data_IF_739794309121
#
_entry.id   IF_739794309121
#
_cell.length_a   1.000
_cell.length_b   1.000
_cell.length_c   1.000
_cell.angle_alpha   90.00
_cell.angle_beta   90.00
_cell.angle_gamma   90.00
#
_symmetry.space_group_name_H-M   'P 1'
#
loop_
_entity.id
_entity.type
_entity.pdbx_description
1 polymer ?
#
# COMPACT_ATOMS: atom_id res chain seq x y z
N UNK A 1 -23.40 35.17 3.74
CA UNK A 1 -22.41 34.55 3.75
C UNK A 1 -21.88 34.74 2.38
N UNK A 2 -20.52 35.25 1.80
CA UNK A 2 -19.97 35.05 0.84
C UNK A 2 -20.01 33.99 -0.14
N UNK A 3 -20.65 34.44 -1.72
CA UNK A 3 -20.70 33.08 -2.70
C UNK A 3 -19.79 32.31 -2.35
N UNK A 4 -18.95 32.70 -2.25
CA UNK A 4 -17.25 31.63 -2.10
C UNK A 4 -17.71 30.64 -1.17
N UNK A 5 -17.52 31.25 0.10
CA UNK A 5 -17.63 30.69 1.74
C UNK A 5 -18.72 29.26 1.39
N UNK A 6 -20.21 29.93 0.88
CA UNK A 6 -21.27 28.77 0.36
C UNK A 6 -20.29 27.64 -0.57
N UNK A 7 -19.86 28.08 -1.39
CA UNK A 7 -19.60 27.01 -2.56
C UNK A 7 -18.30 26.47 -1.93
N UNK A 8 -17.06 26.56 -0.88
CA UNK A 8 -16.65 26.30 -0.21
C UNK A 8 -16.96 25.07 0.88
N UNK A 9 -17.90 25.21 1.71
CA UNK A 9 -18.71 24.44 2.12
C UNK A 9 -19.14 23.00 1.92
N UNK A 10 -19.95 23.68 0.56
CA UNK A 10 -21.01 22.49 0.03
C UNK A 10 -20.13 21.66 -0.56
N UNK A 11 -18.71 21.99 -0.73
CA UNK A 11 -17.80 21.00 -1.88
C UNK A 11 -17.58 19.85 -0.13
N UNK A 12 -16.89 20.66 0.75
CA UNK A 12 -16.52 20.28 1.78
C UNK A 12 -17.42 19.06 2.35
N UNK A 13 -19.29 19.39 2.32
CA UNK A 13 -20.35 17.99 3.19
C UNK A 13 -20.03 17.30 2.09
N UNK A 14 -20.53 17.72 1.10
CA UNK A 14 -20.53 16.35 -0.28
C UNK A 14 -19.65 15.48 -0.16
N UNK A 15 -18.27 16.21 -0.64
CA UNK A 15 -16.92 15.16 -0.26
C UNK A 15 -17.16 14.18 1.04
N UNK A 16 -17.53 14.95 2.23
CA UNK A 16 -17.27 14.15 3.01
C UNK A 16 -18.69 13.12 3.37
N UNK A 17 -19.58 13.37 2.61
CA UNK A 17 -20.73 12.51 2.60
C UNK A 17 -20.61 11.19 1.64
N UNK A 18 -19.61 11.43 0.72
CA UNK A 18 -19.08 10.90 -0.71
C UNK A 18 -18.18 9.79 0.33
N UNK A 19 -17.22 10.18 0.89
CA UNK A 19 -16.58 9.43 1.73
C UNK A 19 -17.11 8.11 3.22
N UNK A 20 -18.02 8.52 3.34
CA UNK A 20 -19.09 8.22 4.27
C UNK A 20 -19.40 6.81 3.64
N UNK A 21 -20.37 7.02 2.42
CA UNK A 21 -21.24 6.34 1.92
C UNK A 21 -20.23 5.35 1.37
N UNK A 22 -18.88 5.45 0.33
CA UNK A 22 -18.04 4.65 0.13
C UNK A 22 -17.53 3.69 0.91
N UNK A 23 -17.30 4.40 2.43
CA UNK A 23 -16.88 3.62 3.56
C UNK A 23 -17.84 2.63 3.73
N UNK A 24 -18.68 3.27 3.78
CA UNK A 24 -20.16 1.92 4.27
C UNK A 24 -20.77 0.78 3.39
N UNK A 25 -20.21 1.25 1.81
CA UNK A 25 -20.28 0.40 0.35
C UNK A 25 -18.99 -0.71 1.03
N UNK A 26 -17.80 0.21 1.12
CA UNK A 26 -16.57 -1.20 0.92
C UNK A 26 -16.97 -2.02 2.32
N UNK A 27 -17.09 -1.31 3.51
CA UNK A 27 -17.70 -2.71 4.68
C UNK A 27 -18.32 -3.58 4.40
N UNK A 28 -19.32 -3.22 3.74
CA UNK A 28 -20.83 -4.09 3.55
C UNK A 28 -19.99 -5.13 2.35
N UNK A 29 -19.46 -4.66 1.90
CA UNK A 29 -18.80 -5.65 0.48
C UNK A 29 -17.65 -6.51 0.53
N UNK A 30 -16.31 -5.89 1.41
CA UNK A 30 -15.25 -6.62 1.97
C UNK A 30 -14.77 -7.12 3.11
N UNK A 31 -15.73 -6.81 3.72
CA UNK A 31 -15.52 -7.06 5.41
C UNK A 31 -15.51 -8.50 5.60
N UNK A 32 -16.48 -9.35 5.29
CA UNK A 32 -16.84 -10.48 5.53
C UNK A 32 -15.58 -11.41 4.81
N UNK A 33 -15.55 -11.32 3.53
CA UNK A 33 -14.01 -11.64 2.62
C UNK A 33 -12.60 -11.69 3.31
N UNK A 34 -12.50 -10.03 3.89
CA UNK A 34 -11.54 -9.85 4.86
C UNK A 34 -11.75 -11.01 6.36
N UNK A 35 -12.69 -11.32 7.13
CA UNK A 35 -12.61 -11.91 7.73
C UNK A 35 -11.83 -13.82 7.33
N UNK A 36 -12.72 -14.43 6.78
CA UNK A 36 -12.70 -15.65 6.00
C UNK A 36 -10.94 -15.55 5.46
N UNK A 37 -10.64 -14.74 4.71
CA UNK A 37 -9.12 -14.74 4.67
C UNK A 37 -8.29 -14.76 6.15
N UNK A 38 -8.30 -13.89 6.86
CA UNK A 38 -7.78 -14.00 8.27
C UNK A 38 -8.21 -15.19 9.11
N UNK A 39 -9.09 -15.77 8.74
CA UNK A 39 -9.09 -16.91 9.58
C UNK A 39 -8.78 -18.21 9.21
N UNK A 40 -8.77 -18.41 7.31
CA UNK A 40 -7.82 -19.37 6.92
C UNK A 40 -6.50 -19.23 6.77
N UNK A 41 -5.36 -17.96 7.02
CA UNK A 41 -4.67 -18.09 7.24
C UNK A 41 -3.56 -18.51 8.56
N UNK A 42 -4.57 -17.48 9.50
CA UNK A 42 -4.66 -18.16 11.27
C UNK A 42 -4.98 -19.67 11.35
N UNK A 43 -5.21 -20.45 10.39
CA UNK A 43 -6.14 -21.84 10.13
C UNK A 43 -4.59 -22.59 9.77
N UNK A 44 -3.81 -22.12 8.67
CA UNK A 44 -2.88 -22.36 7.94
C UNK A 44 -1.45 -22.07 8.88
N UNK A 45 -1.26 -21.33 9.60
CA UNK A 45 -0.69 -20.87 10.99
C UNK A 45 -0.39 -21.73 11.76
N UNK A 46 -1.73 -22.04 12.35
CA UNK A 46 -1.53 -23.24 13.39
C UNK A 46 -1.37 -24.56 12.92
N UNK A 47 -1.46 -25.05 11.74
CA UNK A 47 -1.31 -26.02 11.32
C UNK A 47 0.04 -26.40 10.60
N UNK A 48 0.55 -25.18 10.01
CA UNK A 48 2.45 -25.77 10.13
C UNK A 48 3.18 -25.46 11.25
N UNK A 49 2.58 -24.71 12.46
CA UNK A 49 3.79 -24.54 13.59
C UNK A 49 3.42 -26.17 14.37
N UNK A 50 2.26 -26.68 14.29
CA UNK A 50 1.85 -27.63 15.00
C UNK A 50 2.64 -28.82 14.03
N UNK A 51 2.50 -29.34 12.70
CA UNK A 51 3.12 -30.12 11.57
C UNK A 51 4.53 -30.06 12.24
N UNK A 52 5.32 -28.73 12.49
CA UNK A 52 6.77 -28.69 12.04
C UNK A 52 7.34 -28.46 13.42
N UNK A 53 6.79 -28.57 14.72
CA UNK A 53 7.18 -28.48 15.88
C UNK A 53 7.46 -26.67 16.32
N UNK A 54 7.12 -25.76 15.19
CA UNK A 54 7.87 -24.53 15.33
C UNK A 54 7.23 -23.65 16.67
N UNK A 55 8.17 -22.98 17.36
CA UNK A 55 7.79 -21.71 18.18
C UNK A 55 7.54 -20.71 17.46
N UNK A 56 6.71 -19.95 18.51
CA UNK A 56 6.22 -18.86 17.83
C UNK A 56 6.88 -17.44 17.62
N UNK A 57 8.36 -17.61 17.79
CA UNK A 57 9.37 -16.79 17.75
C UNK A 57 10.42 -17.34 16.29
N UNK A 58 10.10 -18.24 15.71
CA UNK A 58 10.80 -19.36 14.97
C UNK A 58 9.97 -18.67 13.75
N UNK A 59 8.70 -19.14 14.25
CA UNK A 59 7.56 -18.55 13.01
C UNK A 59 7.68 -16.65 12.49
N UNK A 60 7.58 -16.08 13.96
CA UNK A 60 7.62 -14.58 13.27
C UNK A 60 8.81 -14.44 12.33
N UNK A 61 10.01 -15.11 12.73
CA UNK A 61 11.26 -14.62 11.99
C UNK A 61 11.37 -15.28 10.49
N UNK A 62 10.41 -16.76 10.22
CA UNK A 62 9.67 -16.90 9.00
C UNK A 62 8.67 -16.52 8.53
N UNK A 63 7.70 -15.33 8.88
CA UNK A 63 7.02 -14.65 8.74
C UNK A 63 7.80 -13.27 7.86
N UNK A 64 8.58 -12.56 8.74
CA UNK A 64 9.41 -11.53 8.24
C UNK A 64 10.06 -11.37 7.14
N UNK A 65 11.05 -13.10 7.10
CA UNK A 65 11.70 -13.10 5.80
C UNK A 65 10.79 -13.26 4.52
N UNK A 66 9.78 -14.09 4.52
CA UNK A 66 8.36 -14.21 3.81
C UNK A 66 8.44 -12.95 3.22
N UNK A 67 7.84 -12.28 3.97
CA UNK A 67 7.47 -10.92 3.75
C UNK A 67 8.73 -10.11 3.42
N UNK A 68 9.95 -9.93 3.91
CA UNK A 68 10.69 -8.96 3.30
C UNK A 68 11.54 -9.97 1.33
N UNK A 69 10.92 -10.76 1.20
CA UNK A 69 11.04 -11.36 -0.14
C UNK A 69 10.63 -11.43 -1.04
N UNK A 70 9.09 -11.50 -0.76
CA UNK A 70 7.92 -11.09 -1.54
C UNK A 70 8.21 -9.83 -2.99
N UNK A 71 9.12 -8.73 -2.61
CA UNK A 71 9.47 -7.73 -4.31
C UNK A 71 10.54 -8.58 -4.70
N UNK A 72 11.11 -9.00 -4.10
CA UNK A 72 11.86 -10.46 -5.16
C UNK A 72 12.14 -10.90 -5.98
N UNK A 73 10.20 -12.10 -5.61
CA UNK A 73 9.75 -12.70 -6.33
C UNK A 73 9.90 -11.88 -7.89
N UNK A 74 9.78 -10.85 -7.94
CA UNK A 74 9.18 -10.03 -9.33
C UNK A 74 10.20 -10.11 -10.00
N UNK A 75 11.79 -10.60 -9.60
CA UNK A 75 12.92 -10.24 -10.25
C UNK A 75 13.42 -9.45 -9.62
N UNK A 76 14.76 -8.55 -10.49
CA UNK A 76 15.11 -7.74 -10.20
C UNK A 76 14.37 -6.15 -10.83
N UNK A 77 13.95 -5.60 -9.01
CA UNK A 77 13.07 -4.14 -9.70
C UNK A 77 13.93 -3.02 -9.82
N UNK A 78 15.41 -3.27 -9.84
CA UNK A 78 16.38 -2.12 -9.38
C UNK A 78 17.13 -2.11 -10.84
N UNK A 79 16.97 -2.64 -11.51
CA UNK A 79 17.63 -2.36 -13.20
C UNK A 79 16.70 -1.27 -14.00
N UNK A 80 17.56 -0.55 -15.06
CA UNK A 80 17.13 0.41 -15.47
C UNK A 80 15.59 0.26 -15.94
N UNK A 81 14.92 -0.99 -16.90
CA UNK A 81 13.85 -0.79 -17.03
C UNK A 81 12.98 -0.59 -15.78
N UNK A 82 13.01 -0.92 -14.48
CA UNK A 82 12.24 -1.16 -13.25
C UNK A 82 12.28 0.23 -12.48
N UNK A 83 13.36 0.87 -12.80
CA UNK A 83 13.71 1.93 -11.89
C UNK A 83 13.35 3.02 -13.38
N UNK A 84 13.53 2.89 -14.67
CA UNK A 84 12.71 3.96 -15.48
C UNK A 84 10.92 3.70 -15.16
N UNK A 85 10.32 2.76 -14.81
CA UNK A 85 9.22 2.51 -14.80
C UNK A 85 8.75 3.03 -13.69
N UNK A 86 9.68 2.50 -12.18
CA UNK A 86 9.14 3.74 -10.80
C UNK A 86 9.21 5.11 -11.23
N UNK A 87 9.96 5.87 -11.74
CA UNK A 87 10.11 7.15 -12.04
C UNK A 87 8.85 7.24 -12.98
N UNK A 88 8.22 6.66 -13.65
CA UNK A 88 6.97 7.01 -14.41
C UNK A 88 5.94 7.01 -13.33
N UNK A 89 5.87 5.88 -12.16
CA UNK A 89 4.74 6.19 -11.47
C UNK A 89 4.96 7.01 -10.03
N UNK A 90 6.26 7.72 -10.09
CA UNK A 90 6.57 8.71 -9.14
C UNK A 90 5.56 10.15 -9.61
N UNK A 91 6.21 10.47 -11.12
CA UNK A 91 5.76 11.70 -11.65
C UNK A 91 4.41 11.55 -12.33
N UNK A 92 3.42 10.51 -12.11
CA UNK A 92 2.08 10.49 -12.43
C UNK A 92 1.86 10.34 -11.17
N UNK A 93 1.95 10.22 -10.31
CA UNK A 93 1.39 9.98 -8.69
C UNK A 93 0.63 8.86 -8.75
N UNK A 94 1.10 7.80 -9.73
CA UNK A 94 0.63 6.41 -9.46
C UNK A 94 0.39 6.05 -8.25
N UNK A 95 2.18 5.48 -7.94
CA UNK A 95 2.73 4.95 -6.59
C UNK A 95 2.28 3.81 -6.09
N UNK A 96 2.14 2.42 -7.26
CA UNK A 96 1.82 1.17 -6.65
C UNK A 96 2.36 0.82 -5.73
N UNK A 97 3.30 1.20 -5.25
CA UNK A 97 4.46 0.17 -4.21
C UNK A 97 4.90 -1.07 -4.18
N UNK A 98 4.93 -1.60 -4.84
CA UNK A 98 5.64 -2.69 -5.23
C UNK A 98 7.52 -2.97 -4.99
N UNK A 99 7.57 -1.54 -5.61
CA UNK A 99 8.91 -0.86 -5.90
C UNK A 99 8.94 0.16 -5.15
N UNK A 100 10.04 0.46 -3.53
CA UNK A 100 9.97 1.38 -2.89
C UNK A 100 11.88 1.47 -2.84
N UNK A 101 12.39 3.07 -2.68
CA UNK A 101 13.22 3.48 -2.57
C UNK A 101 13.55 2.57 -1.13
N UNK A 102 14.33 1.85 -0.36
CA UNK A 102 14.96 1.53 0.97
C UNK A 102 15.77 2.51 1.73
N UNK A 103 16.94 3.20 0.78
CA UNK A 103 17.90 3.94 1.27
C UNK A 103 17.80 5.18 1.32
N UNK A 104 18.32 5.36 2.70
CA UNK A 104 18.15 7.35 3.03
C UNK A 104 18.34 8.00 1.74
N UNK A 105 19.32 8.11 0.58
CA UNK A 105 19.70 8.80 -0.36
C UNK A 105 18.29 8.47 -1.61
N UNK A 106 17.96 7.36 -1.94
CA UNK A 106 16.88 7.12 -2.58
C UNK A 106 15.62 7.94 -2.04
N UNK A 107 15.16 8.09 -0.59
CA UNK A 107 14.17 8.54 -0.86
C UNK A 107 14.18 10.01 -0.43
N UNK A 108 15.21 10.50 -0.29
CA UNK A 108 15.66 11.74 0.19
C UNK A 108 16.05 11.97 -1.86
N UNK A 109 16.44 11.47 -2.98
CA UNK A 109 16.01 11.60 -3.90
C UNK A 109 14.84 11.95 -5.02
N UNK A 110 13.84 10.40 -4.00
CA UNK A 110 12.45 10.67 -4.70
C UNK A 110 11.51 11.79 -4.06
N UNK A 111 12.01 12.41 -3.43
CA UNK A 111 11.14 13.51 -2.85
C UNK A 111 11.46 14.54 -3.46
N UNK A 112 12.84 14.72 -3.92
CA UNK A 112 13.57 16.00 -4.80
C UNK A 112 12.75 15.88 -6.03
N UNK A 113 12.74 14.80 -6.78
CA UNK A 113 12.27 13.97 -8.20
C UNK A 113 10.79 14.51 -8.24
N UNK A 114 9.73 14.03 -6.71
CA UNK A 114 8.62 14.16 -7.21
C UNK A 114 8.59 15.67 -7.15
N UNK A 115 8.88 16.47 -6.45
CA UNK A 115 9.00 17.75 -6.63
C UNK A 115 8.80 18.42 -7.57
N UNK A 116 9.93 18.19 -8.11
CA UNK A 116 10.17 18.82 -9.96
C UNK A 116 9.36 18.28 -10.86
N UNK A 117 8.64 16.46 -11.01
CA UNK A 117 8.12 16.22 -11.84
C UNK A 117 7.33 16.06 -12.52
N UNK A 118 6.18 16.46 -10.72
CA UNK A 118 4.38 16.10 -10.77
C UNK A 118 4.19 17.88 -11.22
N UNK A 119 4.44 19.01 -10.82
CA UNK A 119 4.22 20.01 -12.03
C UNK A 119 4.77 20.19 -13.50
N UNK A 120 5.62 19.67 -13.73
CA UNK A 120 6.08 19.48 -15.34
C UNK A 120 4.98 19.04 -16.05
N UNK A 121 4.60 17.31 -15.43
CA UNK A 121 3.90 17.06 -16.02
C UNK A 121 2.43 17.74 -16.33
#
# INVERSE_FOLDING_TARGET
MKRQNVRTLSLIVCTLTYLLIGAAVFDALESENELMQRDLVNRMRKQLTAKYNMTEGDYNVLEALIIKSVPHKAGYQWKFAGAFYFATTVITTIGYGHSTPMTTGGKVFCMFYALAGIPLG
#
